data_IF_070707023867
#
_entry.id   IF_070707023867
#
_cell.length_a   1.000
_cell.length_b   1.000
_cell.length_c   1.000
_cell.angle_alpha   90.00
_cell.angle_beta   90.00
_cell.angle_gamma   90.00
#
_symmetry.space_group_name_H-M   'P 1'
#
loop_
_entity.id
_entity.type
_entity.pdbx_description
1 polymer ?
#
# COMPACT_ATOMS: atom_id res chain seq x y z
N UNK A 1 19.75 13.16 8.22
CA UNK A 1 19.72 12.02 7.71
C UNK A 1 18.00 11.57 7.56
N UNK A 2 18.20 11.28 6.00
CA UNK A 2 16.31 11.52 5.40
C UNK A 2 16.45 9.83 5.75
N UNK A 3 15.10 9.50 6.81
CA UNK A 3 14.61 8.58 6.72
C UNK A 3 13.33 8.17 5.98
N UNK A 4 13.86 7.29 4.73
CA UNK A 4 13.19 6.87 3.85
C UNK A 4 11.95 5.98 4.62
N UNK A 5 10.64 6.83 5.40
CA UNK A 5 9.91 5.93 5.89
C UNK A 5 9.34 5.14 5.12
N UNK A 6 9.36 3.82 5.45
CA UNK A 6 8.56 2.51 5.03
C UNK A 6 7.69 1.94 5.97
N UNK A 7 6.19 2.17 5.27
CA UNK A 7 4.66 2.06 5.88
C UNK A 7 4.36 0.90 5.46
N UNK A 8 3.93 -0.12 6.20
CA UNK A 8 3.31 -1.35 5.83
C UNK A 8 1.73 -1.14 5.74
N UNK A 9 0.66 -1.32 5.00
CA UNK A 9 -0.73 -1.15 5.25
C UNK A 9 -1.11 -2.84 4.80
N UNK A 10 -2.01 -3.07 5.96
CA UNK A 10 -2.50 -3.91 5.97
C UNK A 10 -3.82 -4.24 5.43
N UNK A 11 -4.35 -5.62 5.27
CA UNK A 11 -5.95 -5.00 4.81
C UNK A 11 -6.47 -3.98 3.61
N UNK A 12 -5.10 -3.77 2.81
CA UNK A 12 -5.25 -3.03 1.56
C UNK A 12 -5.95 -3.46 0.74
N UNK A 13 -6.94 -4.36 0.52
CA UNK A 13 -8.01 -4.66 -0.27
C UNK A 13 -9.27 -4.68 -0.15
N UNK A 14 -9.21 -3.96 1.11
CA UNK A 14 -10.31 -3.01 1.61
C UNK A 14 -10.41 -1.99 1.49
N UNK A 15 -11.67 -1.17 1.36
CA UNK A 15 -12.53 -0.04 1.07
C UNK A 15 -11.16 0.88 1.69
N UNK A 16 -10.70 1.23 3.25
CA UNK A 16 -10.20 1.70 3.75
C UNK A 16 -8.30 2.24 3.18
N UNK A 17 -8.19 0.55 3.52
CA UNK A 17 -6.90 0.58 3.06
C UNK A 17 -6.20 0.69 1.75
N UNK A 18 -7.04 0.18 0.65
CA UNK A 18 -6.72 0.55 -0.34
C UNK A 18 -6.81 2.12 -0.98
N UNK A 19 -7.41 2.57 -0.26
CA UNK A 19 -7.74 4.28 -0.22
C UNK A 19 -6.16 4.84 0.17
N UNK A 20 -5.90 4.25 1.53
CA UNK A 20 -4.60 5.32 2.07
C UNK A 20 -3.46 4.54 1.76
N UNK A 21 -3.51 3.21 1.25
CA UNK A 21 -2.34 2.94 0.39
C UNK A 21 -2.31 3.72 -1.23
N UNK A 22 -2.90 4.06 -1.69
CA UNK A 22 -2.99 4.65 -3.03
C UNK A 22 -2.39 6.58 -2.55
N UNK A 23 -3.62 7.01 -1.24
CA UNK A 23 -2.95 8.11 -1.24
C UNK A 23 -1.42 8.32 -0.27
N UNK A 24 -0.93 7.47 0.05
CA UNK A 24 0.47 6.93 0.40
C UNK A 24 2.10 7.35 -0.48
N UNK A 25 1.17 6.22 -1.92
CA UNK A 25 1.88 6.69 -3.02
C UNK A 25 1.82 7.32 -4.06
N UNK A 26 0.65 8.18 -3.98
CA UNK A 26 0.43 9.29 -4.59
C UNK A 26 1.43 11.13 -4.02
N UNK A 27 1.67 10.84 -2.83
CA UNK A 27 2.58 11.81 -2.00
C UNK A 27 4.19 11.76 -2.57
N UNK A 28 4.41 10.27 -2.81
CA UNK A 28 6.18 9.89 -3.28
C UNK A 28 6.76 9.93 -2.72
N UNK A 29 6.96 10.21 -1.22
CA UNK A 29 7.82 10.47 -0.18
C UNK A 29 7.97 9.07 0.21
N UNK A 30 7.25 8.37 0.38
CA UNK A 30 6.58 7.29 1.14
C UNK A 30 6.86 5.77 0.58
N UNK A 31 8.03 5.09 1.09
CA UNK A 31 7.93 3.92 0.63
C UNK A 31 6.97 2.94 1.05
N UNK A 32 5.46 2.56 0.06
CA UNK A 32 4.66 1.45 0.33
C UNK A 32 4.78 0.16 0.61
N UNK A 33 4.72 -0.80 1.99
CA UNK A 33 4.32 -1.89 1.28
C UNK A 33 2.93 -2.56 1.64
N UNK A 34 2.38 -3.73 1.03
CA UNK A 34 1.16 -3.80 1.37
C UNK A 34 1.24 -5.19 1.82
N UNK A 35 0.61 -6.04 3.07
CA UNK A 35 -0.19 -7.39 3.05
C UNK A 35 -1.14 -7.76 2.42
N UNK A 36 -1.10 -8.81 1.59
CA UNK A 36 -2.02 -9.61 1.05
C UNK A 36 -2.37 -11.05 1.03
N UNK A 37 -3.42 -11.68 1.16
CA UNK A 37 -3.51 -13.35 1.04
C UNK A 37 -2.58 -13.90 -0.02
N UNK A 38 -2.89 -13.29 -0.82
CA UNK A 38 -2.29 -14.05 -2.02
C UNK A 38 -1.83 -12.57 -3.42
N UNK A 39 -0.20 -12.57 -3.42
CA UNK A 39 0.01 -11.37 -4.56
C UNK A 39 -0.61 -11.68 -5.81
N UNK A 40 -0.26 -13.34 -6.31
CA UNK A 40 -0.19 -13.38 -7.18
C UNK A 40 -1.98 -13.47 -7.59
N UNK A 41 -2.92 -13.21 -7.01
CA UNK A 41 -4.23 -13.04 -8.01
C UNK A 41 -4.28 -11.93 -8.65
N UNK A 42 -5.13 -12.48 -10.04
CA UNK A 42 -5.38 -11.59 -10.79
C UNK A 42 -6.20 -10.56 -10.31
N UNK A 43 -5.94 -9.32 -11.31
CA UNK A 43 -6.86 -8.09 -10.90
C UNK A 43 -7.87 -8.18 -11.80
N UNK A 44 -8.69 -8.96 -11.26
CA UNK A 44 -10.14 -9.23 -11.90
C UNK A 44 -10.54 -7.37 -11.45
N UNK A 45 -10.22 -6.75 -12.52
CA UNK A 45 -10.83 -4.86 -12.75
C UNK A 45 -12.00 -4.53 -13.62
#
# INVERSE_FOLDING_TARGET
MSRHQTVLVTAVTGRQGGATARALLAEGSTSVRVLVRNPEAPNDV
#
